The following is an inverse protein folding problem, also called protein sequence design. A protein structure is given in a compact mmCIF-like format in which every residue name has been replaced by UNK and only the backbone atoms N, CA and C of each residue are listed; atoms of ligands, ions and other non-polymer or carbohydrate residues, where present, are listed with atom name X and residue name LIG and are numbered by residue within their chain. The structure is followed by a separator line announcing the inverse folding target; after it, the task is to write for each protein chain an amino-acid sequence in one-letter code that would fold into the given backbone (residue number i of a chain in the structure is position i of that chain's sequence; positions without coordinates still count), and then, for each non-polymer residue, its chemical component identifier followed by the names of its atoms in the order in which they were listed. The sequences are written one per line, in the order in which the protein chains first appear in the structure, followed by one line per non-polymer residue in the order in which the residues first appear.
data_IF_008743582828
#
_entry.id   IF_008743582828
#
_cell.length_a   1.000
_cell.length_b   1.000
_cell.length_c   1.000
_cell.angle_alpha   90.00
_cell.angle_beta   90.00
_cell.angle_gamma   90.00
#
_symmetry.space_group_name_H-M   'P 1'
#
loop_
_entity.id
_entity.type
_entity.pdbx_description
1 polymer ?
#
# COMPACT_ATOMS: atom_id res chain seq x y z
N UNK A 1 17.46 50.36 -110.26
CA UNK A 1 18.01 50.78 -111.25
C UNK A 1 17.81 49.32 -112.76
N UNK A 2 17.42 49.99 -113.61
CA UNK A 2 17.28 48.90 -114.84
C UNK A 2 18.36 48.92 -115.03
N UNK A 3 18.33 47.15 -115.78
CA UNK A 3 19.34 46.24 -116.27
C UNK A 3 20.54 46.73 -117.46
N UNK A 4 19.56 47.64 -118.34
CA UNK A 4 20.49 48.04 -119.37
C UNK A 4 21.44 49.23 -119.02
N UNK A 5 21.78 49.76 -117.96
CA UNK A 5 22.10 50.64 -117.51
C UNK A 5 23.88 50.39 -117.23
N UNK A 6 24.09 49.00 -116.89
CA UNK A 6 24.91 48.13 -116.48
C UNK A 6 26.21 47.49 -117.53
N UNK A 7 24.96 47.38 -118.32
CA UNK A 7 25.85 46.56 -119.60
C UNK A 7 26.85 47.26 -120.33
N UNK A 8 25.94 48.79 -120.67
CA UNK A 8 26.61 50.51 -120.99
C UNK A 8 28.12 50.90 -120.69
N UNK A 9 28.46 50.20 -119.16
CA UNK A 9 29.10 50.67 -118.50
C UNK A 9 30.15 49.56 -118.80
N UNK A 10 30.23 48.71 -119.01
CA UNK A 10 31.24 47.34 -119.19
C UNK A 10 31.55 47.87 -120.76
N UNK A 11 31.33 48.17 -121.20
CA UNK A 11 31.25 48.36 -123.27
C UNK A 11 32.92 49.51 -123.05
N UNK A 12 32.74 50.48 -122.27
CA UNK A 12 33.19 51.48 -121.94
C UNK A 12 34.84 51.58 -120.70
N UNK A 13 34.83 50.84 -120.36
CA UNK A 13 36.21 50.30 -120.02
C UNK A 13 37.25 50.34 -121.01
N UNK A 14 38.66 50.92 -120.57
CA UNK A 14 39.88 50.61 -121.23
C UNK A 14 40.39 49.54 -121.12
N UNK A 15 41.18 48.32 -121.83
CA UNK A 15 41.57 47.00 -121.84
C UNK A 15 41.18 46.09 -123.26
N UNK A 16 42.11 45.30 -123.26
CA UNK A 16 42.76 44.02 -124.03
C UNK A 16 40.90 43.32 -123.90
N UNK A 17 40.10 42.59 -124.85
CA UNK A 17 38.89 42.00 -125.02
C UNK A 17 38.42 40.98 -124.22
N UNK A 18 39.76 40.62 -123.52
CA UNK A 18 39.70 39.25 -122.99
C UNK A 18 39.33 39.63 -121.35
N UNK A 19 39.84 40.75 -121.12
CA UNK A 19 39.67 41.07 -119.20
C UNK A 19 38.30 41.78 -119.13
N UNK A 20 37.28 42.46 -120.92
CA UNK A 20 36.07 42.93 -120.42
C UNK A 20 34.95 41.65 -120.37
N UNK A 21 35.54 40.62 -121.16
CA UNK A 21 34.81 39.30 -120.97
C UNK A 21 34.83 39.08 -119.73
N UNK A 22 35.82 38.42 -119.13
CA UNK A 22 35.91 38.49 -118.06
C UNK A 22 35.19 39.04 -116.82
N UNK A 23 35.02 40.31 -116.86
CA UNK A 23 34.38 41.37 -115.72
C UNK A 23 32.96 40.94 -116.53
N UNK A 24 32.47 40.91 -117.39
CA UNK A 24 30.99 40.37 -117.99
C UNK A 24 30.99 39.23 -117.47
N UNK A 25 31.50 38.14 -117.61
CA UNK A 25 30.99 37.06 -117.26
C UNK A 25 31.00 37.07 -115.29
N UNK A 26 31.69 37.90 -114.55
CA UNK A 26 31.19 37.97 -113.08
C UNK A 26 30.28 38.87 -113.10
N UNK A 27 29.89 40.03 -113.33
CA UNK A 27 28.71 40.52 -113.33
C UNK A 27 27.48 39.85 -113.93
N UNK A 28 27.32 38.94 -115.02
CA UNK A 28 26.69 38.27 -115.18
C UNK A 28 26.37 37.00 -113.95
N UNK A 29 27.51 36.36 -113.56
CA UNK A 29 27.20 35.33 -112.09
C UNK A 29 26.77 35.95 -111.13
N UNK A 30 27.47 37.00 -110.72
CA UNK A 30 26.94 38.39 -109.35
C UNK A 30 25.29 38.51 -109.91
N UNK A 31 24.67 38.53 -110.85
CA UNK A 31 23.43 38.98 -111.84
C UNK A 31 22.51 37.59 -111.46
N UNK A 32 23.00 36.69 -111.17
CA UNK A 32 22.12 35.48 -111.48
C UNK A 32 21.89 34.89 -110.34
N UNK A 33 23.00 35.61 -109.32
CA UNK A 33 23.25 34.82 -107.72
C UNK A 33 22.11 35.71 -107.06
N UNK A 34 22.13 37.39 -107.55
CA UNK A 34 21.47 38.42 -107.22
C UNK A 34 20.01 37.63 -107.32
N UNK A 35 19.29 37.20 -108.58
CA UNK A 35 18.03 36.44 -108.75
C UNK A 35 18.02 35.39 -108.17
N UNK A 36 18.92 34.58 -107.83
CA UNK A 36 18.37 33.29 -106.97
C UNK A 36 18.42 33.48 -105.67
N UNK A 37 19.15 34.41 -104.86
CA UNK A 37 18.47 35.44 -104.11
C UNK A 37 17.41 35.93 -103.52
N UNK A 38 17.15 37.03 -104.70
CA UNK A 38 15.94 37.10 -104.72
C UNK A 38 14.77 36.11 -104.62
N UNK A 39 14.73 35.29 -105.22
CA UNK A 39 13.66 33.89 -105.55
C UNK A 39 13.92 33.03 -104.14
N UNK A 40 14.79 32.88 -103.36
CA UNK A 40 14.88 32.20 -102.23
C UNK A 40 14.23 33.14 -101.31
N UNK A 41 14.66 34.47 -101.28
CA UNK A 41 13.66 35.87 -100.16
C UNK A 41 12.45 35.64 -100.42
N UNK A 42 11.91 35.31 -101.83
CA UNK A 42 10.44 35.49 -101.85
C UNK A 42 9.50 34.02 -101.49
N UNK A 43 10.55 32.87 -101.83
CA UNK A 43 10.06 31.90 -101.26
C UNK A 43 9.89 32.08 -99.84
N UNK A 44 10.94 32.15 -98.44
CA UNK A 44 11.37 32.19 -97.28
C UNK A 44 9.80 33.50 -96.94
N UNK A 45 10.29 34.42 -97.89
CA UNK A 45 8.69 35.23 -97.52
C UNK A 45 7.12 34.66 -97.58
N UNK A 46 7.21 33.65 -97.96
CA UNK A 46 5.64 33.50 -98.57
C UNK A 46 5.66 32.24 -97.77
N UNK A 47 6.41 31.48 -96.88
CA UNK A 47 6.61 30.77 -96.43
C UNK A 47 6.45 31.18 -94.97
N UNK A 48 6.97 32.58 -94.56
CA UNK A 48 6.66 33.34 -93.02
C UNK A 48 5.39 33.29 -93.04
N UNK A 49 4.56 34.32 -94.17
CA UNK A 49 3.43 34.18 -94.44
C UNK A 49 2.37 33.12 -93.96
N UNK A 50 2.59 32.06 -94.96
CA UNK A 50 1.75 30.90 -94.38
C UNK A 50 2.38 30.03 -93.30
N UNK A 51 3.03 30.34 -92.39
CA UNK A 51 2.95 30.28 -91.47
C UNK A 51 2.68 31.05 -90.45
N UNK A 52 2.77 32.35 -90.60
CA UNK A 52 1.99 33.34 -89.98
C UNK A 52 0.31 32.98 -90.01
N UNK A 53 -0.22 32.75 -91.51
CA UNK A 53 -1.56 32.28 -91.20
C UNK A 53 -2.12 31.16 -91.05
N UNK A 54 -1.25 29.98 -90.95
CA UNK A 54 -1.22 29.01 -89.44
C UNK A 54 -1.16 29.44 -88.48
N UNK A 55 -0.40 30.20 -87.73
CA UNK A 55 -0.31 30.67 -86.57
C UNK A 55 -1.38 31.36 -85.60
N UNK A 56 -2.35 31.95 -86.79
CA UNK A 56 -3.16 33.13 -86.72
C UNK A 56 -4.97 32.07 -86.94
N UNK A 57 -4.56 31.03 -87.22
CA UNK A 57 -5.91 30.06 -87.39
C UNK A 57 -5.49 29.69 -86.27
N UNK A 58 -4.54 28.89 -85.58
CA UNK A 58 -4.65 27.98 -84.39
C UNK A 58 -4.92 29.22 -83.20
N UNK A 59 -4.44 30.24 -83.49
CA UNK A 59 -4.95 31.32 -82.49
C UNK A 59 -6.45 31.46 -82.35
N UNK A 60 -6.81 31.34 -83.31
CA UNK A 60 -8.29 31.53 -83.65
C UNK A 60 -9.21 30.71 -83.21
N UNK A 61 -8.50 29.27 -83.42
CA UNK A 61 -9.38 28.16 -82.63
C UNK A 61 -8.88 27.72 -81.41
N UNK A 62 -8.07 27.98 -80.97
CA UNK A 62 -7.66 28.28 -79.28
C UNK A 62 -8.51 29.47 -78.81
N UNK A 63 -8.70 30.24 -79.33
CA UNK A 63 -9.79 31.07 -79.06
C UNK A 63 -11.48 31.04 -78.88
N UNK A 64 -11.50 30.04 -79.87
CA UNK A 64 -13.09 29.74 -79.78
C UNK A 64 -13.08 28.55 -78.95
N UNK A 65 -11.82 27.24 -78.68
CA UNK A 65 -12.11 26.42 -77.52
C UNK A 65 -12.14 27.18 -76.45
N UNK A 66 -11.54 28.38 -76.15
CA UNK A 66 -11.69 28.97 -74.74
C UNK A 66 -12.92 29.49 -74.49
N UNK A 67 -13.31 30.00 -75.43
CA UNK A 67 -14.93 30.78 -75.69
C UNK A 67 -16.12 29.55 -75.38
N UNK A 68 -15.96 28.26 -76.28
CA UNK A 68 -16.48 27.01 -75.69
C UNK A 68 -16.54 26.70 -74.30
N UNK A 69 -15.50 26.53 -73.95
CA UNK A 69 -15.30 26.22 -72.53
C UNK A 69 -15.56 27.05 -71.45
N UNK A 70 -15.22 28.36 -71.49
CA UNK A 70 -16.16 29.18 -70.86
C UNK A 70 -17.76 29.00 -71.07
N UNK A 71 -18.22 29.30 -71.79
CA UNK A 71 -19.71 29.07 -72.13
C UNK A 71 -20.45 27.76 -71.07
N UNK A 72 -19.38 26.70 -71.45
CA UNK A 72 -20.08 25.35 -70.52
C UNK A 72 -19.75 25.21 -68.92
N UNK A 73 -18.55 25.86 -69.01
CA UNK A 73 -17.96 25.89 -67.46
C UNK A 73 -17.80 27.79 -66.95
N UNK A 74 -19.13 28.08 -67.04
CA UNK A 74 -18.87 29.28 -66.10
C UNK A 74 -18.02 29.57 -64.99
N UNK A 75 -17.90 28.95 -63.86
CA UNK A 75 -17.50 28.94 -63.12
C UNK A 75 -15.84 28.44 -62.58
N UNK A 76 -15.16 28.20 -63.91
CA UNK A 76 -14.33 27.72 -64.21
C UNK A 76 -13.36 28.45 -64.70
N UNK A 77 -11.84 28.84 -63.87
CA UNK A 77 -10.51 29.43 -64.17
C UNK A 77 -9.56 29.06 -64.66
N UNK A 78 -9.52 29.16 -66.29
CA UNK A 78 -7.77 28.35 -66.61
C UNK A 78 -6.38 28.22 -66.06
N UNK A 79 -6.57 28.78 -65.06
CA UNK A 79 -5.33 29.42 -63.74
C UNK A 79 -5.26 28.28 -62.91
N UNK A 80 -6.14 27.51 -62.82
CA UNK A 80 -6.08 26.35 -61.39
C UNK A 80 -5.34 25.06 -62.12
N UNK A 81 -3.98 24.70 -62.00
CA UNK A 81 -3.81 23.43 -61.95
C UNK A 81 -3.98 22.24 -62.00
N UNK A 82 -5.63 21.97 -61.24
CA UNK A 82 -6.06 20.41 -60.62
C UNK A 82 -7.64 21.10 -60.85
N UNK A 83 -7.95 20.31 -61.53
CA UNK A 83 -9.71 20.49 -61.96
C UNK A 83 -10.19 19.29 -60.78
N UNK A 84 -11.47 20.04 -60.16
CA UNK A 84 -12.11 19.34 -59.36
C UNK A 84 -13.79 19.47 -59.78
N UNK A 85 -14.45 18.85 -60.67
CA UNK A 85 -15.91 19.09 -61.52
C UNK A 85 -16.36 18.00 -60.35
N UNK A 86 -17.88 18.48 -60.26
CA UNK A 86 -18.58 17.54 -59.67
C UNK A 86 -19.00 16.85 -60.74
N UNK A 87 -19.78 15.73 -60.17
CA UNK A 87 -20.04 14.38 -60.90
C UNK A 87 -21.17 14.57 -62.07
N UNK A 88 -21.75 15.91 -62.30
CA UNK A 88 -22.68 16.50 -63.10
C UNK A 88 -21.57 17.26 -64.21
N UNK A 89 -20.88 17.98 -63.69
CA UNK A 89 -19.66 18.67 -64.56
C UNK A 89 -18.93 17.97 -66.02
N UNK A 90 -18.78 16.32 -64.83
CA UNK A 90 -17.58 15.77 -65.57
C UNK A 90 -18.84 14.73 -66.32
N UNK A 91 -20.14 14.62 -66.45
CA UNK A 91 -20.79 13.94 -67.05
C UNK A 91 -21.12 14.72 -68.77
N UNK A 92 -20.93 16.81 -68.69
CA UNK A 92 -20.99 16.94 -69.34
C UNK A 92 -20.09 17.51 -70.35
N UNK A 93 -19.04 17.09 -69.86
CA UNK A 93 -17.55 17.60 -69.86
C UNK A 93 -17.20 15.69 -71.10
N UNK A 94 -17.63 14.91 -70.59
CA UNK A 94 -17.14 13.57 -70.97
C UNK A 94 -18.50 13.45 -72.25
N UNK A 95 -19.57 14.08 -72.38
CA UNK A 95 -20.85 14.20 -73.38
C UNK A 95 -20.34 15.36 -74.64
N UNK A 96 -19.34 16.39 -74.37
CA UNK A 96 -19.25 17.02 -75.03
C UNK A 96 -17.48 16.62 -75.90
N UNK A 97 -16.87 15.78 -74.76
CA UNK A 97 -15.51 15.35 -75.53
C UNK A 97 -15.92 13.99 -76.42
N UNK A 98 -17.51 12.98 -75.98
CA UNK A 98 -17.47 11.78 -77.31
C UNK A 98 -18.38 13.06 -78.44
N UNK A 99 -19.05 14.04 -78.64
CA UNK A 99 -20.04 14.93 -79.54
C UNK A 99 -18.61 15.54 -80.54
N UNK A 100 -17.73 15.95 -79.80
CA UNK A 100 -15.95 16.25 -80.81
C UNK A 100 -15.54 15.33 -80.90
N UNK A 101 -15.18 13.95 -80.49
CA UNK A 101 -15.02 12.87 -81.15
C UNK A 101 -15.25 12.85 -82.10
N UNK A 102 -16.87 12.18 -81.89
CA UNK A 102 -17.86 12.15 -83.65
C UNK A 102 -17.63 12.74 -84.66
N UNK A 103 -17.78 14.45 -83.89
CA UNK A 103 -17.89 15.31 -85.43
C UNK A 103 -16.44 14.86 -86.12
N UNK A 104 -14.94 14.98 -85.10
CA UNK A 104 -13.64 14.51 -85.99
C UNK A 104 -13.94 13.34 -86.92
N UNK A 105 -14.44 12.02 -86.23
CA UNK A 105 -14.63 11.01 -87.08
C UNK A 105 -15.36 10.97 -88.14
N UNK A 106 -16.85 12.27 -87.89
CA UNK A 106 -17.52 12.11 -88.59
C UNK A 106 -16.77 13.07 -90.39
N UNK A 107 -15.99 14.06 -90.00
CA UNK A 107 -15.11 14.93 -91.01
C UNK A 107 -13.72 13.92 -91.57
N UNK A 108 -12.94 13.25 -91.08
CA UNK A 108 -12.50 11.95 -91.01
C UNK A 108 -13.02 11.65 -92.27
N UNK A 109 -14.02 10.33 -91.72
CA UNK A 109 -14.86 9.51 -92.57
C UNK A 109 -15.43 10.61 -94.17
N UNK A 110 -15.77 11.20 -94.09
CA UNK A 110 -15.87 12.77 -95.08
C UNK A 110 -14.73 12.24 -96.24
N UNK A 111 -13.57 13.14 -95.41
CA UNK A 111 -12.21 13.21 -95.89
C UNK A 111 -11.83 12.07 -96.78
N UNK A 112 -11.90 10.78 -95.93
CA UNK A 112 -11.62 9.40 -96.38
C UNK A 112 -12.47 9.32 -97.69
N UNK A 113 -13.91 9.66 -97.87
CA UNK A 113 -14.78 8.99 -98.79
C UNK A 113 -14.62 10.25 -100.13
N UNK A 114 -14.54 11.73 -99.88
CA UNK A 114 -13.94 12.54 -100.64
C UNK A 114 -12.71 11.91 -101.32
N UNK A 115 -11.39 11.40 -100.68
CA UNK A 115 -10.38 11.57 -101.23
C UNK A 115 -10.22 10.20 -102.38
N UNK A 116 -11.20 9.10 -101.44
CA UNK A 116 -11.69 7.96 -102.70
C UNK A 116 -12.62 8.69 -104.06
N UNK A 117 -13.77 9.42 -103.68
CA UNK A 117 -13.89 9.76 -104.86
C UNK A 117 -13.43 10.33 -105.80
N UNK A 118 -12.65 11.35 -105.27
CA UNK A 118 -11.85 11.93 -106.63
C UNK A 118 -10.38 10.89 -106.86
N UNK A 119 -10.12 9.89 -106.24
CA UNK A 119 -9.30 8.93 -107.18
C UNK A 119 -10.50 7.92 -107.71
N UNK A 120 -11.52 7.52 -107.21
CA UNK A 120 -12.57 6.83 -108.63
C UNK A 120 -11.99 7.88 -109.37
N UNK A 121 -12.30 9.57 -109.67
CA UNK A 121 -12.75 10.34 -110.65
C UNK A 121 -11.31 10.40 -111.03
N UNK A 122 -10.39 10.31 -110.51
CA UNK A 122 -8.58 10.05 -110.99
C UNK A 122 -8.64 9.23 -111.87
N UNK A 123 -9.19 7.81 -111.59
CA UNK A 123 -9.25 6.37 -112.47
C UNK A 123 -9.94 6.37 -113.62
N UNK A 124 -11.35 6.70 -113.40
CA UNK A 124 -12.08 7.39 -114.62
C UNK A 124 -11.91 7.72 -115.94
N UNK A 125 -11.03 9.20 -115.30
CA UNK A 125 -10.38 9.79 -116.12
C UNK A 125 -9.13 9.31 -116.47
N UNK A 126 -8.41 8.25 -116.04
CA UNK A 126 -6.82 7.62 -116.33
C UNK A 126 -7.67 6.41 -117.48
N UNK A 127 -7.85 6.77 -118.78
CA UNK A 127 -7.34 5.33 -119.31
C UNK A 127 -6.05 4.87 -120.34
N UNK A 128 -5.65 3.91 -119.69
CA UNK A 128 -4.20 3.33 -119.81
C UNK A 128 -2.88 3.81 -119.89
N UNK A 129 -2.39 3.46 -118.25
CA UNK A 129 -0.92 3.02 -118.41
C UNK A 129 -0.23 4.16 -117.75
N UNK A 130 -0.31 5.25 -116.54
CA UNK A 130 0.52 6.08 -116.00
C UNK A 130 0.47 5.54 -114.95
N UNK A 131 2.28 4.86 -114.05
CA UNK A 131 2.74 4.18 -113.48
C UNK A 131 1.75 4.82 -112.25
N UNK A 132 2.10 6.15 -112.13
CA UNK A 132 1.13 7.21 -110.89
C UNK A 132 0.20 6.76 -109.93
N UNK A 133 -0.65 6.33 -110.75
CA UNK A 133 -1.90 6.24 -110.53
C UNK A 133 -2.44 4.67 -110.21
N UNK A 134 -1.58 3.38 -110.61
CA UNK A 134 -0.99 2.43 -109.89
C UNK A 134 -0.38 2.27 -108.77
N UNK A 135 0.26 3.10 -108.43
CA UNK A 135 1.48 3.38 -107.25
C UNK A 135 0.61 3.70 -106.05
N UNK A 136 -0.34 4.98 -106.24
CA UNK A 136 -1.11 5.22 -105.60
C UNK A 136 -2.35 4.47 -104.89
N UNK A 137 -2.46 3.29 -105.84
CA UNK A 137 -3.46 2.50 -105.39
C UNK A 137 -2.58 1.25 -104.50
N UNK A 138 -1.37 0.91 -104.95
CA UNK A 138 -0.65 -0.06 -103.62
C UNK A 138 -0.21 0.71 -102.57
N UNK A 139 -0.24 2.06 -102.77
CA UNK A 139 0.59 2.86 -101.53
C UNK A 139 -0.64 2.71 -100.22
N UNK A 140 -2.55 2.67 -101.07
CA UNK A 140 -3.25 3.17 -100.16
C UNK A 140 -3.58 1.68 -99.45
N UNK A 141 -3.30 0.66 -100.88
CA UNK A 141 -3.30 -0.89 -99.66
C UNK A 141 -2.57 -1.16 -98.73
N UNK A 142 -1.20 -0.81 -99.19
CA UNK A 142 -0.38 -1.07 -97.78
C UNK A 142 -0.53 -0.25 -96.62
N UNK A 143 -1.30 0.74 -96.79
CA UNK A 143 -1.70 1.70 -95.49
C UNK A 143 -2.85 1.36 -95.35
N UNK A 144 -3.87 0.66 -95.49
CA UNK A 144 -4.95 -0.49 -95.04
C UNK A 144 -3.73 -1.49 -94.41
N UNK A 145 -3.29 -2.16 -95.23
CA UNK A 145 -2.76 -3.50 -94.00
C UNK A 145 -1.64 -2.74 -93.07
N UNK A 146 -1.28 -1.54 -92.85
CA UNK A 146 -0.16 -1.00 -92.06
C UNK A 146 -1.17 -0.65 -90.97
N UNK A 147 -2.56 0.05 -90.74
CA UNK A 147 -3.20 0.10 -90.37
C UNK A 147 -4.23 -0.92 -89.46
N UNK A 148 -4.28 -2.05 -89.83
CA UNK A 148 -4.63 -3.61 -89.83
C UNK A 148 -3.50 -4.08 -88.69
N UNK A 149 -2.37 -4.35 -89.24
CA UNK A 149 -0.94 -4.59 -88.34
C UNK A 149 -0.76 -3.34 -86.96
N UNK A 150 -1.53 -2.53 -86.80
CA UNK A 150 -0.89 -1.17 -85.68
C UNK A 150 -2.20 -1.66 -85.02
N UNK A 151 -3.42 -1.86 -85.06
CA UNK A 151 -4.60 -2.26 -84.60
C UNK A 151 -4.21 -3.64 -83.97
N UNK A 152 -3.79 -4.28 -84.78
CA UNK A 152 -3.35 -5.59 -84.32
C UNK A 152 -2.21 -5.78 -82.81
N UNK A 153 -1.24 -5.23 -83.15
CA UNK A 153 -0.40 -4.44 -82.12
C UNK A 153 -0.78 -3.91 -80.68
N UNK A 154 -1.50 -3.01 -81.37
CA UNK A 154 -2.00 -1.91 -80.16
C UNK A 154 -3.31 -3.01 -79.64
N UNK A 155 -4.31 -4.11 -79.75
CA UNK A 155 -4.81 -4.64 -79.01
C UNK A 155 -4.15 -5.77 -78.19
N UNK A 156 -2.36 -6.68 -78.89
CA UNK A 156 -1.97 -7.35 -78.25
C UNK A 156 -1.20 -6.51 -77.27
N UNK A 157 -1.07 -5.04 -76.89
CA UNK A 157 -0.07 -4.39 -76.26
C UNK A 157 -1.12 -4.25 -74.85
N UNK A 158 -2.60 -4.04 -75.45
CA UNK A 158 -3.53 -3.86 -73.95
C UNK A 158 -3.81 -5.04 -73.23
N UNK A 159 -3.87 -6.34 -74.44
CA UNK A 159 -4.08 -7.23 -73.44
C UNK A 159 -2.61 -7.89 -72.79
N UNK A 160 -1.47 -7.53 -73.03
CA UNK A 160 -0.63 -8.09 -72.28
C UNK A 160 -0.23 -6.94 -71.31
N UNK A 161 -1.03 -5.51 -71.51
CA UNK A 161 -0.86 -4.89 -70.37
C UNK A 161 -1.93 -5.41 -69.36
N UNK A 162 -2.66 -5.60 -69.62
CA UNK A 162 -4.16 -6.31 -68.95
C UNK A 162 -3.83 -7.70 -68.18
N UNK A 163 -2.57 -8.23 -68.65
CA UNK A 163 -2.18 -9.51 -68.31
C UNK A 163 -1.19 -9.10 -67.21
N UNK A 164 -0.29 -8.21 -67.06
CA UNK A 164 0.78 -7.36 -66.36
C UNK A 164 0.00 -6.67 -65.00
N UNK A 165 -1.39 -6.21 -65.55
CA UNK A 165 -2.16 -5.53 -64.42
C UNK A 165 -2.58 -6.60 -63.40
N UNK A 166 -3.29 -7.67 -63.84
CA UNK A 166 -3.71 -8.66 -63.25
C UNK A 166 -3.05 -9.36 -62.18
N UNK A 167 -1.84 -10.07 -62.84
CA UNK A 167 -0.50 -10.54 -62.00
C UNK A 167 -0.12 -9.83 -60.71
N UNK A 168 -0.23 -8.28 -61.18
CA UNK A 168 0.21 -7.32 -59.94
C UNK A 168 -1.13 -6.80 -59.31
N UNK A 169 -1.86 -6.93 -59.44
CA UNK A 169 -3.53 -6.79 -58.57
C UNK A 169 -3.16 -8.65 -57.46
N UNK A 170 -3.07 -9.58 -58.15
CA UNK A 170 -3.28 -10.76 -57.62
C UNK A 170 -1.52 -10.98 -56.54
N UNK A 171 -0.73 -10.06 -57.24
CA UNK A 171 0.55 -10.38 -56.16
C UNK A 171 -0.01 -9.72 -54.89
N UNK A 172 -0.49 -8.50 -55.47
CA UNK A 172 -0.69 -7.76 -54.19
C UNK A 172 -1.75 -8.17 -53.33
N UNK A 173 -2.66 -8.50 -54.00
CA UNK A 173 -3.35 -9.33 -52.89
C UNK A 173 -3.05 -10.36 -52.43
N UNK A 174 -1.96 -11.24 -52.97
CA UNK A 174 -1.33 -11.92 -52.06
C UNK A 174 -0.32 -11.99 -50.80
N UNK A 175 0.05 -11.05 -51.28
CA UNK A 175 0.99 -10.39 -50.01
C UNK A 175 0.22 -9.32 -48.80
N UNK A 176 -0.62 -8.84 -49.27
CA UNK A 176 -1.89 -8.26 -48.39
C UNK A 176 -2.25 -9.59 -47.23
N UNK A 177 -2.83 -10.23 -48.04
CA UNK A 177 -3.10 -11.55 -46.99
C UNK A 177 -2.12 -12.26 -46.07
N UNK A 178 -0.94 -12.47 -46.70
CA UNK A 178 -0.01 -12.71 -45.85
C UNK A 178 0.15 -11.98 -44.84
N UNK A 179 0.27 -10.34 -45.09
CA UNK A 179 0.71 -9.18 -44.31
C UNK A 179 -0.44 -9.36 -42.82
N UNK A 180 -1.81 -9.51 -43.55
CA UNK A 180 -2.93 -10.03 -42.15
C UNK A 180 -2.86 -11.25 -41.57
N UNK A 181 -2.17 -11.74 -42.04
CA UNK A 181 -2.40 -13.59 -41.52
C UNK A 181 -1.17 -13.06 -40.20
N UNK A 182 0.00 -12.75 -40.77
CA UNK A 182 1.26 -12.47 -40.11
C UNK A 182 0.82 -11.56 -38.86
N UNK A 183 0.36 -10.36 -39.15
CA UNK A 183 -0.17 -9.49 -38.13
C UNK A 183 -1.47 -9.95 -37.27
N UNK A 184 -1.97 -10.47 -37.49
CA UNK A 184 -3.22 -11.35 -36.19
C UNK A 184 -2.41 -12.27 -35.96
N UNK A 185 -1.33 -13.17 -36.01
CA UNK A 185 -0.55 -14.21 -35.50
C UNK A 185 0.22 -12.93 -34.45
N UNK A 186 0.93 -12.25 -34.69
CA UNK A 186 1.53 -11.34 -33.98
C UNK A 186 0.89 -10.50 -32.70
N UNK A 187 -0.64 -10.75 -33.10
CA UNK A 187 -1.44 -10.19 -32.28
C UNK A 187 -1.59 -11.17 -31.51
N UNK A 188 -2.65 -12.07 -31.96
CA UNK A 188 -2.74 -13.57 -31.06
C UNK A 188 -1.43 -13.46 -29.73
N UNK A 189 -0.58 -13.79 -30.42
CA UNK A 189 0.63 -13.89 -29.35
C UNK A 189 0.74 -12.91 -28.37
N UNK A 190 0.93 -11.47 -28.56
CA UNK A 190 0.58 -10.82 -27.97
C UNK A 190 -0.03 -10.62 -26.74
N UNK A 191 -1.54 -10.87 -26.87
CA UNK A 191 -2.28 -11.41 -26.22
C UNK A 191 -2.02 -12.35 -25.02
N UNK A 192 -1.44 -13.39 -26.01
CA UNK A 192 -1.20 -14.82 -24.97
C UNK A 192 0.01 -14.05 -24.29
N UNK A 193 0.83 -13.21 -24.00
CA UNK A 193 2.17 -12.79 -23.23
C UNK A 193 1.38 -11.59 -22.59
N UNK A 194 0.38 -10.86 -22.48
CA UNK A 194 -0.09 -9.88 -22.22
C UNK A 194 -0.71 -10.68 -20.88
N UNK A 195 -2.03 -11.52 -21.07
CA UNK A 195 -2.37 -12.63 -20.03
C UNK A 195 -1.78 -13.52 -19.27
N UNK A 196 -0.42 -13.87 -20.31
CA UNK A 196 0.89 -14.81 -18.89
C UNK A 196 1.51 -13.46 -17.84
N UNK A 197 1.08 -12.52 -18.27
CA UNK A 197 1.95 -11.49 -17.49
C UNK A 197 0.84 -10.86 -16.53
N UNK A 198 -0.26 -10.57 -17.24
CA UNK A 198 -1.51 -9.88 -16.14
C UNK A 198 -1.63 -11.55 -15.08
N UNK A 199 -1.74 -12.67 -15.22
CA UNK A 199 -1.56 -13.74 -14.23
C UNK A 199 -0.66 -13.66 -13.08
N UNK A 200 0.42 -13.65 -14.08
CA UNK A 200 1.61 -13.69 -12.82
C UNK A 200 1.68 -12.59 -11.88
N UNK A 201 1.19 -11.30 -12.65
CA UNK A 201 1.03 -10.38 -11.51
C UNK A 201 0.07 -10.49 -10.16
N UNK A 202 -0.97 -10.91 -11.01
CA UNK A 202 -2.33 -11.07 -10.15
C UNK A 202 -2.01 -11.82 -8.95
N UNK A 203 -1.24 -13.45 -9.36
CA UNK A 203 -0.78 -14.55 -8.53
C UNK A 203 0.47 -13.57 -7.82
N UNK A 204 0.93 -12.82 -8.16
CA UNK A 204 2.27 -12.58 -6.85
C UNK A 204 1.36 -11.63 -6.06
N UNK A 205 0.41 -10.68 -6.34
CA UNK A 205 0.08 -9.93 -5.56
C UNK A 205 -1.12 -10.71 -4.69
N UNK A 206 -1.51 -11.59 -4.44
CA UNK A 206 -2.48 -12.72 -4.13
C UNK A 206 -1.45 -13.19 -2.92
N UNK A 207 -0.21 -13.92 -3.64
CA UNK A 207 0.74 -14.36 -2.88
C UNK A 207 1.07 -13.33 -1.51
N UNK A 208 1.56 -12.08 -1.71
CA UNK A 208 1.98 -11.23 -1.16
C UNK A 208 0.52 -10.66 -0.22
N UNK A 209 -0.08 -10.49 -0.30
CA UNK A 209 -1.22 -9.96 0.41
C UNK A 209 -1.45 -11.31 1.43
N UNK A 210 -1.98 -13.19 0.90
CA UNK A 210 -1.49 -13.72 1.80
C UNK A 210 -0.67 -14.07 2.72
N UNK A 211 0.49 -13.53 2.56
CA UNK A 211 1.36 -13.68 3.34
C UNK A 211 1.78 -12.29 4.42
N UNK A 212 1.16 -11.31 3.93
CA UNK A 212 0.48 -10.05 4.99
C UNK A 212 -0.30 -10.68 5.85
N UNK A 213 -1.60 -10.99 5.42
CA UNK A 213 -2.89 -11.47 6.59
C UNK A 213 -2.32 -12.57 7.58
N UNK A 214 -1.41 -13.57 6.92
CA UNK A 214 -0.49 -14.69 7.35
C UNK A 214 0.22 -13.95 9.21
N UNK A 215 1.22 -12.76 8.34
CA UNK A 215 1.84 -11.99 9.82
C UNK A 215 1.08 -11.46 10.53
N UNK A 216 0.02 -10.50 10.00
CA UNK A 216 -0.96 -9.95 10.92
C UNK A 216 -1.46 -11.13 11.78
N UNK A 217 -2.31 -12.36 11.38
CA UNK A 217 -2.65 -13.10 12.05
C UNK A 217 -1.79 -14.10 13.56
N UNK A 218 -0.27 -14.12 12.52
CA UNK A 218 0.50 -14.76 13.84
C UNK A 218 1.00 -13.67 14.86
N UNK A 219 0.61 -12.60 14.32
CA UNK A 219 0.71 -10.87 15.61
C UNK A 219 -0.19 -11.45 16.43
N UNK A 220 -1.52 -11.52 15.54
CA UNK A 220 -2.59 -11.51 16.88
C UNK A 220 -2.72 -12.91 17.43
N UNK A 221 -2.37 -13.67 16.87
CA UNK A 221 -2.49 -15.53 17.81
C UNK A 221 -0.96 -15.14 18.50
N UNK A 222 -0.16 -14.37 18.77
CA UNK A 222 1.07 -14.26 19.77
C UNK A 222 0.37 -13.56 20.73
N UNK A 223 -0.21 -12.30 20.34
CA UNK A 223 -0.55 -11.50 21.26
C UNK A 223 -1.95 -12.45 22.35
N UNK A 224 -2.72 -12.68 21.63
CA UNK A 224 -3.94 -13.67 22.47
C UNK A 224 -3.19 -14.86 23.34
N UNK A 225 -2.47 -15.22 22.63
CA UNK A 225 -1.85 -16.25 23.97
C UNK A 225 -1.22 -15.63 24.79
N UNK A 226 0.01 -14.90 25.04
CA UNK A 226 0.18 -14.00 25.87
C UNK A 226 -0.45 -13.14 26.82
N UNK A 227 -2.01 -12.49 26.67
CA UNK A 227 -2.70 -12.07 27.08
C UNK A 227 -3.33 -13.32 28.10
N UNK A 228 -3.64 -14.57 27.32
CA UNK A 228 -4.28 -15.94 27.92
C UNK A 228 -3.24 -16.26 29.34
N UNK A 229 -1.90 -16.29 28.97
CA UNK A 229 -0.61 -16.12 29.68
C UNK A 229 -0.74 -15.78 30.95
N UNK A 230 -1.22 -14.35 30.69
CA UNK A 230 -0.92 -13.59 31.79
C UNK A 230 -2.13 -13.29 32.74
N UNK A 231 -3.63 -13.49 31.58
CA UNK A 231 -4.93 -14.05 32.87
C UNK A 231 -4.60 -14.86 33.66
N UNK A 232 -3.86 -16.19 33.22
CA UNK A 232 -3.25 -17.50 33.63
C UNK A 232 -2.91 -17.21 34.78
N UNK A 233 -1.76 -16.56 34.93
CA UNK A 233 -0.78 -15.94 36.35
C UNK A 233 -1.49 -14.85 37.03
N UNK A 234 -2.33 -13.82 36.27
CA UNK A 234 -3.07 -12.78 37.52
C UNK A 234 -4.20 -13.83 38.32
N UNK A 235 -4.73 -14.76 37.62
CA UNK A 235 -5.90 -15.51 38.19
C UNK A 235 -5.49 -16.30 39.11
N UNK A 236 -3.95 -16.97 38.88
CA UNK A 236 -3.17 -17.67 40.11
C UNK A 236 -2.59 -16.59 41.56
N UNK A 237 -2.09 -15.68 40.76
CA UNK A 237 -1.89 -14.67 41.84
C UNK A 237 -3.03 -13.80 42.82
N UNK A 238 -3.82 -13.68 42.12
CA UNK A 238 -5.18 -13.00 42.74
C UNK A 238 -6.18 -14.69 43.75
N UNK A 239 -6.02 -15.30 43.61
CA UNK A 239 -6.54 -16.69 44.15
C UNK A 239 -5.29 -16.45 46.02
N UNK A 240 -4.31 -16.76 45.29
CA UNK A 240 -3.62 -16.42 46.21
C UNK A 240 -3.64 -15.81 47.73
N UNK A 241 -3.11 -13.92 46.49
CA UNK A 241 -3.71 -13.02 47.23
C UNK A 241 -4.98 -12.97 47.84
N UNK A 242 -6.25 -13.34 48.13
CA UNK A 242 -7.51 -13.68 48.47
C UNK A 242 -7.52 -14.32 49.76
N UNK A 243 -6.53 -15.61 49.67
CA UNK A 243 -6.42 -16.31 50.41
C UNK A 243 -5.38 -15.72 51.70
N UNK A 244 -4.20 -15.41 51.40
CA UNK A 244 -3.29 -14.46 52.21
C UNK A 244 -4.31 -13.44 52.88
N UNK A 245 -5.46 -13.02 52.65
CA UNK A 245 -6.20 -11.60 52.93
C UNK A 245 -7.16 -12.49 54.18
N UNK A 246 -7.99 -13.77 53.43
CA UNK A 246 -9.25 -14.27 54.18
C UNK A 246 -7.90 -14.88 55.57
N UNK A 247 -6.59 -15.55 55.65
CA UNK A 247 -6.22 -15.72 56.56
C UNK A 247 -5.46 -14.43 57.52
N UNK A 248 -4.87 -13.34 56.95
CA UNK A 248 -4.97 -12.39 57.71
C UNK A 248 -6.15 -11.83 58.62
N UNK A 249 -7.16 -11.81 57.69
CA UNK A 249 -8.15 -11.40 58.77
C UNK A 249 -8.91 -12.52 59.79
N UNK A 250 -9.11 -13.62 59.62
CA UNK A 250 -8.92 -14.59 60.62
C UNK A 250 -7.84 -14.39 61.85
N UNK A 251 -6.67 -13.97 61.82
CA UNK A 251 -5.71 -13.77 62.40
C UNK A 251 -5.84 -11.97 63.22
N UNK A 252 -6.41 -11.39 62.54
CA UNK A 252 -6.36 -10.02 62.97
C UNK A 252 -7.98 -10.28 64.34
N UNK A 253 -8.75 -11.38 64.13
CA UNK A 253 -10.30 -11.58 64.61
C UNK A 253 -9.69 -12.42 66.00
N UNK A 254 -8.55 -13.28 65.82
CA UNK A 254 -7.62 -13.92 66.62
C UNK A 254 -6.83 -12.90 67.63
N UNK A 255 -6.67 -12.21 67.31
CA UNK A 255 -5.68 -11.27 68.15
C UNK A 255 -6.79 -10.10 68.86
N UNK A 256 -7.70 -9.47 68.07
CA UNK A 256 -8.96 -8.45 68.87
C UNK A 256 -9.60 -9.65 69.77
N UNK A 257 -9.84 -10.73 69.94
CA UNK A 257 -9.84 -11.95 70.77
C UNK A 257 -9.61 -11.68 71.92
N UNK A 258 -8.78 -11.78 71.82
CA UNK A 258 -7.25 -11.68 72.81
C UNK A 258 -7.53 -10.60 73.30
N UNK A 259 -6.89 -9.09 72.83
CA UNK A 259 -6.74 -7.76 72.98
C UNK A 259 -8.08 -7.23 73.62
N UNK A 260 -9.52 -7.66 73.45
CA UNK A 260 -10.18 -6.99 73.66
C UNK A 260 -10.41 -5.88 74.27
N UNK A 261 -10.41 -5.01 74.75
CA UNK A 261 -11.20 -3.85 75.91
C UNK A 261 -12.21 -3.47 75.49
N UNK A 262 -13.30 -4.00 75.17
CA UNK A 262 -14.93 -3.79 74.98
C UNK A 262 -15.44 -4.46 76.42
N UNK A 263 -15.84 -3.26 77.03
CA UNK A 263 -16.56 -3.09 78.32
C UNK A 263 -17.10 -4.63 78.02
N UNK A 264 -16.42 -5.19 78.80
CA UNK A 264 -17.36 -6.79 79.15
C UNK A 264 -16.91 -6.83 80.30
N UNK A 265 -18.03 -5.89 81.31
CA UNK A 265 -18.98 -5.62 82.36
C UNK A 265 -18.50 -6.76 83.28
N UNK A 266 -18.31 -8.25 83.13
CA UNK A 266 -17.88 -9.39 84.13
C UNK A 266 -16.99 -9.84 83.21
N UNK A 267 -15.93 -10.87 84.37
CA UNK A 267 -14.64 -11.65 84.37
C UNK A 267 -15.17 -13.04 83.59
N UNK A 268 -15.77 -12.49 82.22
CA UNK A 268 -15.67 -13.74 81.66
C UNK A 268 -14.67 -14.16 80.80
N UNK A 269 -14.86 -15.23 80.37
CA UNK A 269 -13.75 -16.15 79.77
C UNK A 269 -14.18 -16.12 78.37
N UNK A 270 -13.45 -15.51 77.29
CA UNK A 270 -13.71 -15.26 75.90
C UNK A 270 -13.38 -16.75 75.61
N UNK A 271 -14.51 -17.91 74.49
CA UNK A 271 -13.70 -18.81 73.79
C UNK A 271 -13.29 -18.68 72.57
N UNK A 272 -12.25 -19.18 72.18
CA UNK A 272 -11.25 -18.86 71.02
C UNK A 272 -11.17 -19.53 70.26
N UNK A 273 -11.84 -20.65 70.48
CA UNK A 273 -12.45 -21.89 69.59
C UNK A 273 -13.03 -21.50 68.44
N UNK A 274 -13.51 -20.88 68.26
CA UNK A 274 -14.52 -20.02 66.42
C UNK A 274 -13.55 -19.72 65.62
N UNK A 275 -12.78 -18.68 66.60
CA UNK A 275 -11.16 -17.97 65.86
C UNK A 275 -10.31 -19.11 65.07
N UNK A 276 -9.44 -20.04 66.07
CA UNK A 276 -8.86 -20.93 65.71
C UNK A 276 -9.23 -21.70 65.08
N UNK A 277 -10.44 -21.86 65.00
CA UNK A 277 -11.20 -22.83 63.13
C UNK A 277 -11.39 -21.87 62.51
N UNK A 278 -11.50 -20.88 62.52
CA UNK A 278 -11.44 -19.88 61.76
C UNK A 278 -10.00 -19.63 60.55
N UNK A 279 -9.03 -19.40 61.20
CA UNK A 279 -7.49 -19.28 60.59
C UNK A 279 -7.43 -21.04 59.78
N UNK A 280 -7.72 -22.00 60.66
CA UNK A 280 -7.33 -23.27 60.44
C UNK A 280 -8.38 -23.51 58.74
N UNK A 281 -9.33 -22.73 58.55
CA UNK A 281 -10.02 -22.85 57.43
C UNK A 281 -9.55 -21.99 56.34
N UNK A 282 -9.09 -20.72 56.78
CA UNK A 282 -8.32 -19.97 55.94
C UNK A 282 -6.97 -20.47 55.43
N UNK A 283 -6.21 -20.92 56.58
CA UNK A 283 -5.27 -22.00 55.97
C UNK A 283 -5.24 -22.70 54.72
N UNK A 284 -3.83 -22.35 53.90
CA UNK A 284 -3.86 -23.80 52.86
C UNK A 284 -3.08 -25.32 53.64
N UNK A 285 -4.18 -25.97 52.43
CA UNK A 285 -3.11 -27.45 53.56
C UNK A 285 -1.70 -27.98 53.19
N UNK A 286 -0.99 -26.50 52.62
CA UNK A 286 0.18 -26.66 52.34
C UNK A 286 0.87 -26.18 53.62
N UNK A 287 0.04 -24.65 54.27
CA UNK A 287 1.58 -24.45 55.67
C UNK A 287 1.42 -24.72 56.19
N UNK A 288 2.78 -25.83 56.48
CA UNK A 288 3.33 -26.26 57.60
C UNK A 288 3.56 -25.76 59.04
N UNK A 289 3.92 -24.10 58.58
CA UNK A 289 4.19 -23.04 59.76
C UNK A 289 2.66 -22.68 60.88
N UNK A 290 1.35 -22.87 60.10
CA UNK A 290 0.31 -22.34 60.19
C UNK A 290 -0.27 -23.50 61.26
N UNK A 291 0.01 -24.91 60.74
CA UNK A 291 -0.60 -26.05 61.38
C UNK A 291 0.26 -25.75 62.95
N UNK A 292 2.12 -26.33 62.66
CA UNK A 292 2.37 -25.99 63.81
C UNK A 292 2.12 -24.78 65.21
N UNK A 293 1.75 -24.17 64.41
CA UNK A 293 1.53 -22.77 65.14
C UNK A 293 0.08 -23.09 66.15
N UNK A 294 -0.84 -23.93 65.52
CA UNK A 294 -2.02 -23.94 65.45
C UNK A 294 -2.28 -24.90 66.51
N UNK A 295 -1.30 -26.42 66.51
CA UNK A 295 -0.84 -27.10 67.33
C UNK A 295 -0.23 -27.04 68.64
N UNK A 296 0.40 -25.50 68.90
CA UNK A 296 1.56 -24.85 70.19
C UNK A 296 0.54 -24.53 71.01
N UNK A 297 -0.58 -23.94 70.30
CA UNK A 297 -2.03 -23.30 71.44
C UNK A 297 -2.29 -23.67 72.17
N UNK A 298 -2.15 -23.55 73.51
CA UNK A 298 -2.56 -24.79 75.06
C UNK A 298 -4.03 -24.98 74.77
N UNK A 299 -4.66 -26.63 74.58
CA UNK A 299 -5.85 -27.20 74.55
C UNK A 299 -6.67 -26.22 76.09
N UNK A 300 -6.19 -26.08 77.04
CA UNK A 300 -6.99 -25.39 78.15
C UNK A 300 -7.68 -24.29 77.35
N UNK A 301 -6.91 -23.21 76.57
CA UNK A 301 -7.18 -21.94 75.72
C UNK A 301 -8.33 -22.54 75.07
N UNK A 302 -8.06 -23.43 74.39
CA UNK A 302 -9.31 -23.74 73.48
C UNK A 302 -10.62 -24.43 73.99
N UNK A 303 -10.31 -24.85 74.76
CA UNK A 303 -11.80 -25.74 75.86
C UNK A 303 -12.21 -24.78 76.67
N UNK A 304 -11.35 -24.08 77.44
CA UNK A 304 -12.22 -22.93 78.31
C UNK A 304 -12.14 -21.38 78.03
N UNK A 305 -11.19 -21.05 77.27
CA UNK A 305 -11.51 -19.69 76.63
C UNK A 305 -10.10 -19.39 77.23
N UNK A 306 -9.64 -17.88 76.80
CA UNK A 306 -8.43 -17.05 77.66
C UNK A 306 -9.53 -15.98 78.65
N UNK A 307 -8.56 -15.20 79.25
CA UNK A 307 -8.68 -14.23 79.90
C UNK A 307 -8.09 -13.13 79.15
N UNK A 308 -8.88 -12.12 78.93
CA UNK A 308 -8.45 -11.20 78.21
C UNK A 308 -7.72 -10.19 79.19
N UNK A 309 -7.06 -9.38 78.57
CA UNK A 309 -6.40 -8.60 79.18
C UNK A 309 -6.82 -7.20 80.65
N UNK A 310 -7.93 -6.78 80.09
CA UNK A 310 -8.99 -6.70 81.08
C UNK A 310 -9.26 -6.97 82.36
N UNK A 311 -9.85 -8.30 82.06
CA UNK A 311 -10.20 -9.34 83.31
C UNK A 311 -8.70 -10.06 83.57
N UNK A 312 -7.66 -9.90 83.27
CA UNK A 312 -6.31 -10.68 83.98
C UNK A 312 -5.58 -9.25 84.39
N UNK A 313 -5.98 -7.88 84.30
CA UNK A 313 -6.00 -6.92 85.54
C UNK A 313 -6.60 -7.02 86.22
N UNK A 314 -7.66 -7.39 86.32
CA UNK A 314 -8.45 -6.97 87.92
C UNK A 314 -8.30 -8.29 88.39
N UNK A 315 -8.00 -9.74 88.11
CA UNK A 315 -7.36 -10.85 88.51
C UNK A 315 -6.13 -10.43 89.53
N UNK A 316 -5.24 -9.63 88.43
CA UNK A 316 -4.10 -9.58 89.56
C UNK A 316 -3.98 -8.81 90.58
N UNK A 317 -5.05 -7.64 90.58
CA UNK A 317 -5.79 -6.77 91.72
C UNK A 317 -6.06 -7.68 92.84
N UNK A 318 -7.06 -8.55 92.43
CA UNK A 318 -7.12 -9.16 93.61
C UNK A 318 -5.80 -10.46 94.24
N UNK A 319 -5.31 -10.96 93.53
CA UNK A 319 -4.43 -11.54 93.67
C UNK A 319 -2.91 -11.21 94.49
N UNK A 320 -2.44 -9.74 94.01
CA UNK A 320 -1.70 -9.04 94.64
C UNK A 320 -2.56 -8.52 96.15
N UNK A 321 -3.47 -8.55 96.39
CA UNK A 321 -4.16 -7.82 97.72
C UNK A 321 -4.35 -9.31 98.50
N UNK A 322 -4.10 -10.54 97.75
CA UNK A 322 -4.28 -11.80 99.01
C UNK A 322 -2.39 -12.01 98.97
N UNK A 323 -1.80 -11.82 98.34
CA UNK A 323 -0.18 -12.26 98.14
C UNK A 323 0.56 -11.15 99.48
N UNK A 324 0.06 -9.91 98.87
CA UNK A 324 0.47 -8.82 100.07
C UNK A 324 -0.01 -9.30 101.86
N UNK A 325 -1.21 -9.97 101.85
CA UNK A 325 -1.70 -10.56 103.41
C UNK A 325 -0.61 -11.59 103.62
N UNK A 326 -0.62 -12.28 102.98
CA UNK A 326 0.04 -13.65 103.35
C UNK A 326 1.50 -12.86 103.03
N UNK A 327 2.27 -12.38 102.58
CA UNK A 327 4.09 -12.10 102.45
C UNK A 327 4.88 -12.75 103.35
N UNK A 328 4.49 -12.49 104.59
CA UNK A 328 5.56 -13.46 105.34
C UNK A 328 5.40 -14.69 106.00
N UNK A 329 4.20 -15.64 104.97
CA UNK A 329 4.00 -17.17 105.52
C UNK A 329 5.24 -17.84 104.72
N UNK A 330 5.28 -18.99 104.94
CA UNK A 330 6.66 -20.13 104.01
C UNK A 330 5.39 -21.13 103.64
N UNK A 331 6.05 -21.83 103.09
CA UNK A 331 5.08 -22.71 101.56
C UNK A 331 4.10 -23.42 102.38
N UNK A 332 4.36 -23.55 103.83
CA UNK A 332 3.80 -24.94 104.51
C UNK A 332 2.34 -24.44 105.36
N UNK A 333 2.59 -23.00 105.44
CA UNK A 333 1.34 -22.76 106.14
C UNK A 333 2.38 -22.33 107.53
N UNK A 334 1.50 -21.43 108.26
CA UNK A 334 2.26 -21.23 109.01
C UNK A 334 0.72 -21.26 110.60
N UNK A 335 1.75 -21.07 111.70
CA UNK A 335 0.64 -20.79 112.93
C UNK A 335 -0.41 -19.56 112.85
N UNK A 336 -1.44 -19.52 113.46
CA UNK A 336 -2.50 -18.59 113.32
C UNK A 336 -2.32 -17.38 114.02
N UNK A 337 -0.96 -17.21 114.85
CA UNK A 337 -0.32 -15.88 115.68
C UNK A 337 0.26 -15.22 114.13
N UNK A 338 1.06 -16.20 113.59
CA UNK A 338 2.02 -15.40 112.20
C UNK A 338 0.78 -15.37 111.45
N UNK A 339 -0.17 -15.91 110.89
CA UNK A 339 -0.83 -15.45 109.75
C UNK A 339 -1.76 -13.79 110.32
N UNK A 340 -2.33 -14.14 111.66
CA UNK A 340 -2.81 -12.50 111.90
C UNK A 340 -1.65 -11.68 112.04
N UNK A 341 -0.24 -11.57 112.17
CA UNK A 341 0.53 -10.27 112.08
C UNK A 341 1.01 -10.06 110.89
N UNK A 342 1.01 -11.01 109.82
CA UNK A 342 1.22 -11.16 108.46
C UNK A 342 -0.02 -10.09 107.85
N UNK A 343 -0.99 -10.38 108.28
CA UNK A 343 -2.27 -9.19 107.86
C UNK A 343 -2.56 -8.16 108.64
N UNK A 344 -1.88 -8.05 109.74
CA UNK A 344 -1.65 -6.58 110.10
C UNK A 344 -0.71 -5.32 109.54
N UNK A 345 0.77 -6.58 109.50
CA UNK A 345 1.45 -5.65 108.72
C UNK A 345 1.53 -5.69 107.42
N UNK A 346 0.63 -6.49 106.42
CA UNK A 346 -0.01 -5.70 104.83
C UNK A 346 -0.84 -4.70 105.24
N UNK A 347 -1.47 -3.96 106.44
CA UNK A 347 -2.39 -3.38 106.18
C UNK A 347 -1.51 -1.61 106.82
N UNK A 348 -0.76 -1.81 107.30
CA UNK A 348 0.55 -0.98 107.88
C UNK A 348 1.37 -0.53 106.87
N UNK A 349 2.18 -1.26 105.67
CA UNK A 349 2.99 -1.21 104.64
C UNK A 349 2.82 -0.29 103.70
N UNK A 350 3.17 0.93 103.84
CA UNK A 350 2.80 2.15 102.51
C UNK A 350 3.45 1.85 101.08
N UNK A 351 3.31 1.60 100.66
CA UNK A 351 3.87 1.38 99.31
C UNK A 351 4.47 2.39 98.83
N UNK A 352 5.39 2.74 98.43
CA UNK A 352 6.26 4.23 97.80
C UNK A 352 5.73 4.60 96.60
N UNK A 353 6.08 5.81 96.16
CA UNK A 353 5.49 6.05 94.69
C UNK A 353 6.15 5.88 93.71
N UNK A 354 7.53 5.62 93.99
CA UNK A 354 8.56 5.17 92.64
C UNK A 354 8.88 3.42 92.62
N UNK A 355 7.78 2.95 91.92
CA UNK A 355 7.96 1.45 91.90
C UNK A 355 9.20 0.70 91.51
N UNK A 356 9.59 1.24 90.67
CA UNK A 356 10.90 0.82 89.53
C UNK A 356 11.85 2.05 89.62
N UNK A 357 13.44 1.52 89.85
CA UNK A 357 14.42 2.24 89.81
C UNK A 357 14.87 2.52 88.14
N UNK A 358 15.66 3.75 88.09
CA UNK A 358 16.05 3.78 86.62
C UNK A 358 17.06 2.87 86.35
N UNK A 359 17.80 2.43 86.78
CA UNK A 359 18.82 1.00 86.38
C UNK A 359 18.17 0.16 86.23
N UNK A 360 17.07 -0.54 86.57
CA UNK A 360 16.02 -1.19 85.92
C UNK A 360 15.54 -1.15 84.69
N UNK A 361 15.18 0.08 84.26
CA UNK A 361 14.43 0.40 83.14
C UNK A 361 15.25 0.24 82.08
N UNK A 362 17.12 0.76 82.61
CA UNK A 362 18.25 0.41 81.61
C UNK A 362 18.78 -1.09 80.94
N UNK A 363 17.96 -1.88 81.75
CA UNK A 363 18.29 -3.38 81.58
C UNK A 363 19.20 -3.92 82.30
N UNK A 364 19.31 -3.52 83.20
CA UNK A 364 20.75 -3.89 84.34
C UNK A 364 20.68 -4.87 85.17
N UNK A 365 21.60 -5.97 85.29
CA UNK A 365 21.44 -7.46 85.87
C UNK A 365 20.77 -7.03 87.57
N UNK A 366 19.71 -7.37 88.00
CA UNK A 366 19.25 -7.56 89.07
C UNK A 366 19.18 -8.70 89.77
N UNK A 367 19.46 -8.26 91.26
CA UNK A 367 20.02 -9.47 91.71
C UNK A 367 18.29 -9.98 92.56
N UNK A 368 18.05 -11.34 92.32
CA UNK A 368 16.68 -11.85 92.83
C UNK A 368 16.65 -12.20 94.51
N UNK A 369 17.90 -11.92 94.95
CA UNK A 369 18.01 -12.29 96.55
C UNK A 369 17.54 -11.43 97.25
N UNK A 370 17.40 -9.99 96.97
CA UNK A 370 17.73 -8.75 97.20
C UNK A 370 15.78 -8.15 97.43
N UNK A 371 15.57 -8.59 96.59
CA UNK A 371 13.61 -8.13 96.52
C UNK A 371 12.83 -8.88 97.43
N UNK A 372 11.94 -8.26 98.30
CA UNK A 372 11.59 -8.35 98.96
C UNK A 372 9.38 -8.67 98.55
N UNK A 373 8.93 -9.16 98.69
CA UNK A 373 7.47 -9.53 98.13
C UNK A 373 6.70 -8.40 97.92
N UNK A 374 6.83 -7.37 98.58
CA UNK A 374 5.97 -6.07 98.38
C UNK A 374 6.49 -5.26 97.29
N UNK A 375 7.85 -5.11 96.91
CA UNK A 375 8.29 -4.92 95.83
C UNK A 375 8.46 -5.48 94.81
N UNK A 376 8.18 -6.64 94.55
CA UNK A 376 7.85 -7.78 93.50
C UNK A 376 6.73 -7.49 92.81
N UNK A 377 5.70 -7.13 94.08
CA UNK A 377 4.40 -7.18 93.54
C UNK A 377 4.16 -5.68 93.28
N UNK A 378 5.04 -4.48 93.58
CA UNK A 378 4.85 -3.63 92.63
C UNK A 378 5.45 -3.47 91.83
N UNK A 379 6.95 -3.77 91.50
CA UNK A 379 7.08 -3.75 90.10
C UNK A 379 6.19 -4.71 89.28
N UNK A 380 5.56 -5.58 89.67
CA UNK A 380 4.87 -6.34 89.09
C UNK A 380 3.40 -5.52 88.65
N UNK A 381 2.69 -4.86 89.06
CA UNK A 381 2.12 -3.42 89.20
C UNK A 381 2.31 -2.77 87.96
N UNK A 382 3.64 -1.95 87.66
CA UNK A 382 3.67 -0.94 86.98
C UNK A 382 3.82 -1.63 85.85
N UNK A 383 4.46 -3.20 85.24
CA UNK A 383 4.54 -3.95 84.08
C UNK A 383 3.01 -3.75 83.60
N UNK A 384 2.39 -4.56 84.49
CA UNK A 384 0.74 -4.62 84.14
C UNK A 384 -0.11 -3.47 83.43
N UNK A 385 0.24 -2.34 84.14
CA UNK A 385 0.11 -0.68 83.84
C UNK A 385 0.26 -0.73 82.32
N UNK A 386 1.52 -0.95 82.15
CA UNK A 386 2.26 -0.94 80.75
C UNK A 386 2.04 -1.97 79.46
N UNK A 387 1.19 -3.13 79.98
CA UNK A 387 0.67 -4.22 79.43
C UNK A 387 1.91 -5.55 78.79
N UNK A 388 3.15 -5.41 79.46
CA UNK A 388 4.41 -5.77 79.50
C UNK A 388 4.12 -7.14 80.50
N UNK A 389 3.24 -8.43 79.97
CA UNK A 389 2.87 -8.94 80.66
C UNK A 389 4.14 -10.54 80.84
N UNK A 390 5.17 -10.25 79.92
CA UNK A 390 6.43 -11.12 80.29
C UNK A 390 7.21 -10.93 81.21
N UNK A 391 7.63 -9.28 81.45
CA UNK A 391 7.94 -8.79 82.72
C UNK A 391 7.34 -9.23 83.90
N UNK A 392 5.92 -9.37 83.75
CA UNK A 392 5.60 -9.23 85.01
C UNK A 392 5.03 -10.91 85.26
N UNK A 393 5.36 -11.75 84.65
CA UNK A 393 5.14 -13.79 84.78
C UNK A 393 7.33 -13.61 85.09
N UNK A 394 7.87 -12.60 84.86
CA UNK A 394 9.55 -13.09 85.35
C UNK A 394 9.26 -12.63 86.57
N UNK A 395 8.54 -11.26 87.32
CA UNK A 395 8.87 -10.30 88.67
C UNK A 395 8.04 -11.64 89.40
N UNK A 396 6.52 -12.03 88.92
CA UNK A 396 5.99 -12.76 89.99
C UNK A 396 6.35 -14.10 89.78
N UNK A 397 7.27 -14.70 89.28
CA UNK A 397 8.12 -15.83 89.44
C UNK A 397 8.75 -16.04 90.58
N UNK A 398 9.57 -14.49 91.05
CA UNK A 398 10.85 -14.67 91.70
C UNK A 398 10.18 -14.47 93.14
N UNK A 399 8.62 -14.79 93.33
CA UNK A 399 7.68 -14.62 94.49
C UNK A 399 8.61 -16.00 95.30
N UNK A 400 8.26 -16.06 96.67
CA UNK A 400 8.21 -17.40 97.53
C UNK A 400 7.47 -17.42 98.55
N UNK A 401 7.55 -18.57 99.33
CA UNK A 401 6.36 -18.57 100.08
C UNK A 401 4.75 -19.06 100.03
N UNK A 402 4.34 -18.71 100.68
CA UNK A 402 2.26 -18.61 100.52
C UNK A 402 1.99 -17.82 99.57
N UNK A 403 2.92 -16.51 99.24
CA UNK A 403 2.18 -15.76 98.46
C UNK A 403 2.39 -16.18 96.75
N UNK A 404 3.21 -17.07 96.58
CA UNK A 404 3.71 -17.89 95.35
C UNK A 404 2.88 -19.12 95.03
N UNK A 405 2.33 -19.44 96.12
CA UNK A 405 1.21 -20.82 95.93
C UNK A 405 0.24 -20.10 95.62
N UNK A 406 -0.40 -18.84 96.04
CA UNK A 406 -1.67 -18.00 95.60
C UNK A 406 -1.43 -17.14 94.19
N UNK A 407 0.06 -16.74 93.92
CA UNK A 407 0.38 -16.23 92.42
C UNK A 407 0.15 -17.74 91.38
N UNK A 408 0.17 -18.93 91.56
CA UNK A 408 0.27 -19.50 91.21
C UNK A 408 -0.66 -20.02 90.10
N UNK A 409 -2.04 -19.85 90.33
CA UNK A 409 -3.40 -20.00 89.58
C UNK A 409 -3.17 -18.99 88.16
N UNK A 410 -2.70 -17.59 88.76
CA UNK A 410 -2.90 -16.56 87.80
C UNK A 410 -1.30 -16.40 86.75
N UNK A 411 -0.67 -16.77 87.68
CA UNK A 411 0.70 -16.87 86.62
C UNK A 411 0.56 -18.51 85.72
N UNK A 412 -0.15 -19.16 86.04
CA UNK A 412 -0.40 -20.28 84.87
C UNK A 412 -1.90 -19.67 84.07
N UNK A 413 -2.53 -18.76 84.28
CA UNK A 413 -3.15 -18.05 83.19
C UNK A 413 -2.38 -17.17 82.38
N UNK A 414 -1.29 -16.16 83.06
CA UNK A 414 -0.73 -15.42 82.19
C UNK A 414 0.33 -16.16 81.20
N UNK A 415 0.87 -17.78 81.63
CA UNK A 415 1.30 -18.32 80.84
C UNK A 415 0.56 -18.16 79.56
N UNK A 416 -0.63 -19.10 79.63
CA UNK A 416 -1.62 -19.42 78.46
C UNK A 416 -1.81 -18.37 78.08
N UNK A 417 -2.36 -16.97 78.21
CA UNK A 417 -2.39 -16.15 77.74
C UNK A 417 -1.22 -15.78 77.08
N UNK A 418 -0.27 -15.95 77.20
CA UNK A 418 0.84 -15.27 76.32
C UNK A 418 1.61 -16.01 75.32
N UNK A 419 1.34 -17.34 75.82
CA UNK A 419 1.15 -18.57 74.62
C UNK A 419 0.44 -18.44 73.81
N UNK A 420 -0.70 -18.43 73.71
CA UNK A 420 -1.41 -17.65 72.40
C UNK A 420 -1.41 -16.65 72.36
N UNK A 421 -1.33 -15.38 72.78
CA UNK A 421 -0.85 -14.28 72.37
C UNK A 421 0.72 -14.55 71.13
N UNK A 422 1.38 -14.99 71.75
CA UNK A 422 3.06 -15.36 70.71
C UNK A 422 2.25 -16.04 69.51
N UNK A 423 1.20 -17.40 69.40
CA UNK A 423 1.44 -17.67 68.57
C UNK A 423 0.27 -16.99 67.48
N UNK A 424 -0.91 -16.27 68.29
CA UNK A 424 -1.24 -15.01 67.31
C UNK A 424 -0.66 -14.11 66.35
N UNK A 425 0.30 -13.63 67.59
CA UNK A 425 1.38 -12.21 66.87
C UNK A 425 2.22 -13.09 65.74
N UNK A 426 3.02 -14.84 65.66
CA UNK A 426 3.34 -15.31 64.45
C UNK A 426 2.35 -15.49 63.73
N UNK A 427 1.05 -16.03 63.66
CA UNK A 427 0.51 -16.29 62.37
C UNK A 427 -0.37 -14.62 61.80
N UNK A 428 -0.11 -13.89 62.78
CA UNK A 428 -0.50 -11.95 61.96
C UNK A 428 0.84 -11.99 61.14
N UNK A 429 2.35 -12.14 61.74
CA UNK A 429 3.25 -11.92 61.01
C UNK A 429 3.54 -12.40 59.82
N UNK A 430 3.47 -14.03 60.07
CA UNK A 430 3.29 -14.51 58.92
C UNK A 430 2.08 -14.41 57.32
N UNK A 431 0.91 -13.84 57.90
CA UNK A 431 -0.09 -13.70 56.80
C UNK A 431 0.45 -12.52 56.64
N UNK A 432 0.73 -11.45 56.91
CA UNK A 432 1.39 -10.09 56.33
C UNK A 432 2.63 -10.35 55.66
N UNK A 433 3.21 -10.57 55.88
CA UNK A 433 4.41 -11.53 54.84
C UNK A 433 4.04 -12.00 54.02
N UNK A 434 3.31 -13.29 53.86
CA UNK A 434 2.74 -13.66 52.85
C UNK A 434 1.92 -13.12 52.24
N UNK A 435 0.88 -11.96 52.48
CA UNK A 435 0.55 -11.25 51.88
C UNK A 435 1.40 -10.01 50.90
N UNK A 436 2.44 -9.66 51.74
CA UNK A 436 3.73 -8.98 51.26
C UNK A 436 4.36 -9.66 50.18
N UNK A 437 4.58 -11.02 50.13
CA UNK A 437 5.57 -11.69 49.50
C UNK A 437 5.17 -11.98 48.14
N UNK A 438 3.64 -11.31 47.63
CA UNK A 438 2.64 -11.70 46.78
C UNK A 438 2.33 -10.44 45.56
#
# INVERSE_FOLDING_TARGET
MRLYHLERYLQNLPGTEEEKKKAGEEVKHSMKTLKTVKDEFTREKNMANVTNTYWTMVHQAREHFQDELQTLFPNFSLSDKSMKLAEAEMDLFILYAFQTILFYQKELTKLDTVGQAKLKVALEKSHIGDPDAIECVIEQEVEKEKRKICSDYQKKLLDLKADCEQKAKDAIKSHNMMHTEIMQDALAQKEKDVMKKMKRQLEEQLVNEKEKYREEMAGLLGRLKGMDELMKKRAGQEKKAVQAQLLWSACEGLVSAITCDRDCSTISVRSIAGEVHAVQMAASEDDELVQAVVNSIPQIAISRGIFGEPALKERFINTARVARRVALLPEGGASLPVMLLSYLQSLLVISPVNPVPCHELNNEPINPASLNTFEILQRSKYWIDRGDWYQVLRYMNLLKGAPKVVAQDFLEEVKNFLETKQAADVLISHASASALAM
#
